data_IF_689632282814
#
_entry.id   IF_689632282814
#
_cell.length_a   1.000
_cell.length_b   1.000
_cell.length_c   1.000
_cell.angle_alpha   90.00
_cell.angle_beta   90.00
_cell.angle_gamma   90.00
#
_symmetry.space_group_name_H-M   'P 1'
#
loop_
_entity.id
_entity.type
_entity.pdbx_description
1 polymer ?
#
# COMPACT_ATOMS: atom_id res chain seq x y z
N UNK A 1 62.04 13.57 9.67
CA UNK A 1 61.90 12.19 10.10
C UNK A 1 60.27 11.88 10.18
N UNK A 2 59.04 11.25 9.42
CA UNK A 2 58.34 10.51 9.28
C UNK A 2 57.56 10.72 7.77
N UNK A 3 57.93 9.05 7.50
CA UNK A 3 57.45 8.71 6.24
C UNK A 3 56.05 8.87 6.27
N UNK A 4 55.09 9.74 5.96
CA UNK A 4 53.41 9.06 5.15
C UNK A 4 53.44 8.68 3.60
N UNK A 5 54.28 7.23 3.81
CA UNK A 5 53.64 6.50 2.72
C UNK A 5 52.07 6.71 3.22
N UNK A 6 51.42 7.29 2.22
CA UNK A 6 49.80 7.49 1.87
C UNK A 6 49.76 6.36 0.98
N UNK A 7 49.98 5.01 1.90
CA UNK A 7 49.20 3.67 0.37
C UNK A 7 48.80 4.12 0.12
N UNK A 8 48.17 4.45 -1.54
CA UNK A 8 46.71 4.68 -2.38
C UNK A 8 45.93 3.82 -1.95
N UNK A 9 46.27 2.25 -2.32
CA UNK A 9 45.32 1.18 -1.72
C UNK A 9 44.47 1.51 -0.57
N UNK A 10 45.13 1.73 0.79
CA UNK A 10 44.42 1.94 1.67
C UNK A 10 43.79 3.08 1.55
N UNK A 11 44.11 4.24 0.84
CA UNK A 11 43.10 5.06 0.94
C UNK A 11 41.60 5.02 0.26
N UNK A 12 41.78 3.95 -0.99
CA UNK A 12 40.59 3.76 -1.51
C UNK A 12 39.53 2.57 -0.94
N UNK A 13 40.55 1.86 0.07
CA UNK A 13 39.51 0.99 0.87
C UNK A 13 39.10 1.59 2.47
N UNK A 14 39.42 3.01 2.39
CA UNK A 14 38.59 3.33 4.03
C UNK A 14 36.92 4.16 3.55
N UNK A 15 36.58 4.28 4.67
CA UNK A 15 34.86 4.32 4.59
C UNK A 15 34.86 5.64 4.33
N UNK A 16 34.21 6.05 3.47
CA UNK A 16 33.77 7.87 3.47
C UNK A 16 33.24 8.01 4.85
N UNK A 17 33.91 9.19 5.83
CA UNK A 17 33.64 9.15 7.11
C UNK A 17 32.04 10.11 6.98
N UNK A 18 31.56 10.44 5.93
CA UNK A 18 30.31 10.92 5.98
C UNK A 18 29.06 9.92 5.97
N UNK A 19 29.68 8.54 5.61
CA UNK A 19 28.66 7.35 5.85
C UNK A 19 28.61 6.41 7.47
N UNK A 20 29.82 7.02 8.38
CA UNK A 20 29.89 6.76 9.54
C UNK A 20 28.83 7.15 10.60
N UNK A 21 27.95 8.03 10.17
CA UNK A 21 26.94 8.65 11.01
C UNK A 21 25.68 8.30 10.84
N UNK A 22 25.06 7.62 9.92
CA UNK A 22 23.88 6.56 9.09
C UNK A 22 24.11 5.26 10.49
N UNK A 23 23.48 5.66 11.41
CA UNK A 23 23.38 4.41 12.18
C UNK A 23 22.63 3.73 12.31
N UNK A 24 22.06 2.87 12.67
CA UNK A 24 20.47 1.75 12.98
C UNK A 24 19.50 2.85 13.44
N UNK A 25 19.60 3.87 14.53
CA UNK A 25 18.52 4.62 14.89
C UNK A 25 19.31 5.63 14.40
N UNK A 26 19.20 5.95 13.14
CA UNK A 26 19.20 6.74 12.38
C UNK A 26 20.62 7.94 12.15
N UNK A 27 20.39 9.54 12.05
CA UNK A 27 21.74 10.19 12.32
C UNK A 27 21.97 10.22 13.47
N UNK A 28 23.43 9.90 13.91
CA UNK A 28 24.01 9.81 15.09
C UNK A 28 25.69 9.73 14.80
N UNK A 29 26.18 9.51 16.09
CA UNK A 29 27.85 9.57 16.82
C UNK A 29 28.33 8.77 15.34
N UNK A 30 29.94 8.42 15.15
CA UNK A 30 29.96 7.83 13.72
C UNK A 30 30.23 6.45 14.36
N UNK A 31 30.28 5.66 13.87
CA UNK A 31 30.35 4.26 13.64
C UNK A 31 31.58 3.96 13.73
N UNK A 32 32.03 2.56 14.44
CA UNK A 32 33.34 1.80 13.14
C UNK A 32 32.96 1.32 12.09
N UNK A 33 34.06 1.66 11.23
CA UNK A 33 33.97 1.83 9.97
C UNK A 33 33.67 0.04 9.35
N UNK A 34 33.60 -1.10 10.26
CA UNK A 34 33.40 -2.22 9.89
C UNK A 34 31.76 -2.24 10.54
N UNK A 35 31.54 -1.52 11.21
CA UNK A 35 30.08 -2.14 11.72
C UNK A 35 29.26 -1.36 10.88
N UNK A 36 29.64 -0.12 10.20
CA UNK A 36 28.94 0.89 8.95
C UNK A 36 28.85 -0.39 7.53
N UNK A 37 30.28 -0.68 7.19
CA UNK A 37 30.29 -1.86 6.73
C UNK A 37 29.18 -2.98 6.67
N UNK A 38 29.00 -3.65 8.08
CA UNK A 38 28.00 -4.78 8.08
C UNK A 38 26.63 -4.26 8.48
N UNK A 39 26.15 -3.20 9.02
CA UNK A 39 24.61 -2.46 8.90
C UNK A 39 24.34 -2.12 7.40
N UNK A 40 25.16 -1.93 6.44
CA UNK A 40 24.79 -1.35 4.73
C UNK A 40 24.35 -2.58 4.16
N UNK A 41 25.34 -3.56 4.54
CA UNK A 41 25.18 -5.03 3.87
C UNK A 41 24.18 -5.80 4.40
N UNK A 42 23.82 -5.87 5.56
CA UNK A 42 22.44 -6.23 6.18
C UNK A 42 21.03 -6.00 5.32
N UNK A 43 21.35 -4.71 5.68
CA UNK A 43 20.22 -3.67 4.95
C UNK A 43 19.94 -4.09 3.54
N UNK A 44 20.82 -3.85 2.56
CA UNK A 44 20.94 -4.92 0.76
C UNK A 44 20.52 -6.42 1.09
N UNK A 45 20.87 -6.66 1.92
CA UNK A 45 20.41 -8.17 1.86
C UNK A 45 19.35 -9.03 1.85
N UNK A 46 18.60 -8.18 2.67
CA UNK A 46 17.14 -8.26 2.36
C UNK A 46 16.07 -8.27 1.08
N UNK A 47 17.10 -7.22 0.29
CA UNK A 47 15.88 -6.83 -0.73
C UNK A 47 16.57 -7.86 -1.94
N UNK A 48 15.35 -8.84 -1.96
CA UNK A 48 15.52 -10.19 -3.11
C UNK A 48 14.83 -10.21 -4.04
N UNK A 49 14.84 -10.43 -5.37
CA UNK A 49 14.03 -10.33 -6.22
C UNK A 49 13.61 -11.86 -6.70
N UNK A 50 11.87 -11.89 -6.81
CA UNK A 50 11.75 -13.45 -7.52
C UNK A 50 12.18 -14.13 -8.32
N UNK A 51 12.60 -15.53 -8.23
CA UNK A 51 13.28 -16.33 -9.55
C UNK A 51 13.17 -15.91 -10.69
N UNK A 52 11.79 -15.58 -10.99
CA UNK A 52 10.96 -15.39 -11.97
C UNK A 52 10.79 -14.11 -12.77
N UNK A 53 12.06 -13.19 -12.14
CA UNK A 53 11.84 -11.71 -12.49
C UNK A 53 13.36 -11.90 -13.79
N UNK A 54 12.46 -11.05 -14.76
CA UNK A 54 13.62 -11.48 -16.12
C UNK A 54 15.59 -10.75 -15.91
N UNK A 55 16.19 -11.91 -16.30
CA UNK A 55 17.29 -11.92 -15.95
C UNK A 55 18.36 -10.52 -15.98
N UNK A 56 17.52 -10.10 -17.18
CA UNK A 56 18.33 -8.65 -17.98
C UNK A 56 18.04 -7.58 -16.47
N UNK A 57 16.52 -7.51 -16.17
CA UNK A 57 16.55 -6.38 -14.83
C UNK A 57 16.55 -7.22 -13.32
N UNK A 58 17.05 -8.75 -13.05
CA UNK A 58 17.74 -9.12 -12.27
C UNK A 58 18.95 -8.86 -12.16
N UNK A 59 20.02 -8.48 -13.00
CA UNK A 59 21.56 -8.30 -13.35
C UNK A 59 21.28 -6.70 -13.00
N UNK A 60 20.75 -5.75 -13.46
CA UNK A 60 20.59 -4.49 -13.41
C UNK A 60 20.17 -4.01 -11.76
N UNK A 61 19.17 -4.39 -11.07
CA UNK A 61 19.55 -4.33 -9.81
C UNK A 61 20.10 -4.97 -9.03
N UNK A 62 21.27 -6.41 -9.13
CA UNK A 62 22.46 -6.47 -8.55
C UNK A 62 23.41 -5.46 -8.36
N UNK A 63 23.56 -5.19 -9.78
CA UNK A 63 24.57 -4.15 -9.60
C UNK A 63 24.30 -2.91 -9.32
N UNK A 64 22.80 -2.56 -8.87
CA UNK A 64 22.69 -1.35 -7.99
C UNK A 64 22.76 -1.29 -6.29
N UNK A 65 22.19 -3.05 -6.03
CA UNK A 65 22.82 -3.53 -5.00
C UNK A 65 24.54 -2.94 -4.53
N UNK A 66 25.06 -3.90 -5.67
CA UNK A 66 26.35 -3.78 -5.46
C UNK A 66 27.44 -2.13 -5.40
N UNK A 67 26.85 -1.30 -6.14
CA UNK A 67 26.95 0.07 -6.27
C UNK A 67 26.45 0.75 -5.00
N UNK A 68 25.24 0.32 -4.28
CA UNK A 68 24.99 0.63 -3.02
C UNK A 68 25.96 0.07 -1.74
N UNK A 69 27.07 -1.07 -2.03
CA UNK A 69 27.76 -1.87 -1.59
C UNK A 69 28.77 -0.68 -0.90
N UNK A 70 29.23 -0.19 -2.56
CA UNK A 70 30.53 0.50 -2.81
C UNK A 70 30.57 1.79 -2.20
N UNK A 71 29.24 2.46 -2.10
CA UNK A 71 28.77 3.74 -1.67
C UNK A 71 29.87 4.03 -0.39
N UNK A 72 29.55 3.25 0.20
CA UNK A 72 30.29 3.15 1.75
C UNK A 72 31.79 3.43 1.19
N UNK A 73 32.66 3.74 0.54
CA UNK A 73 34.04 3.76 0.29
C UNK A 73 33.85 4.94 -0.75
N UNK A 74 32.83 5.56 -1.56
CA UNK A 74 32.78 6.71 -2.58
C UNK A 74 31.34 6.97 -2.27
N UNK A 75 30.90 8.11 -1.11
CA UNK A 75 29.75 8.38 -1.28
C UNK A 75 28.51 8.85 -2.32
N UNK A 76 28.96 9.44 -3.41
CA UNK A 76 28.71 9.89 -4.41
C UNK A 76 27.69 8.92 -4.64
N UNK A 77 28.24 8.07 -4.70
CA UNK A 77 27.92 6.52 -5.56
C UNK A 77 26.50 6.08 -5.14
N UNK A 78 26.14 6.46 -3.72
CA UNK A 78 24.43 6.25 -3.47
C UNK A 78 23.50 7.23 -4.42
N UNK A 79 24.07 8.29 -4.54
CA UNK A 79 23.59 9.24 -5.70
C UNK A 79 23.20 8.51 -6.93
N UNK A 80 24.39 8.28 -7.70
CA UNK A 80 23.81 7.09 -8.98
C UNK A 80 23.45 6.58 -9.04
N UNK A 81 23.32 5.82 -7.94
CA UNK A 81 22.43 4.12 -7.32
C UNK A 81 21.09 4.60 -7.29
N UNK A 82 20.53 6.07 -6.65
CA UNK A 82 18.92 6.33 -6.63
C UNK A 82 19.08 6.58 -8.04
N UNK A 83 19.89 7.59 -8.49
CA UNK A 83 19.41 7.92 -10.28
C UNK A 83 19.41 6.52 -11.24
N UNK A 84 20.42 5.72 -10.99
CA UNK A 84 19.99 4.10 -12.26
C UNK A 84 18.74 3.12 -11.46
N UNK A 85 18.56 3.52 -9.71
CA UNK A 85 17.21 2.70 -9.75
C UNK A 85 16.01 3.31 -10.47
N UNK A 86 15.92 4.94 -10.70
CA UNK A 86 14.81 5.03 -11.58
C UNK A 86 14.76 5.07 -13.14
N UNK A 87 16.10 4.36 -13.15
CA UNK A 87 15.93 4.17 -14.51
C UNK A 87 15.90 2.59 -14.73
N UNK A 88 15.92 2.14 -13.93
CA UNK A 88 15.63 0.65 -14.17
C UNK A 88 14.28 0.17 -13.85
N UNK A 89 13.39 0.38 -12.75
CA UNK A 89 12.43 0.99 -13.31
C UNK A 89 11.45 0.73 -14.36
N UNK A 90 12.00 1.68 -15.10
CA UNK A 90 11.53 1.74 -16.76
C UNK A 90 11.76 0.46 -17.33
N UNK A 91 12.98 -0.23 -17.45
CA UNK A 91 13.95 -1.67 -18.02
C UNK A 91 12.55 -2.49 -17.31
N UNK A 92 12.06 -2.45 -16.00
CA UNK A 92 11.87 -3.93 -15.01
C UNK A 92 9.89 -3.69 -15.76
N UNK A 93 9.53 -2.78 -16.03
CA UNK A 93 8.53 -2.52 -16.92
C UNK A 93 8.33 -2.42 -18.21
N UNK A 94 9.58 -2.68 -19.51
CA UNK A 94 9.38 -2.80 -20.67
C UNK A 94 9.78 -4.33 -20.23
N UNK A 95 10.68 -5.17 -19.74
CA UNK A 95 11.09 -6.38 -19.21
C UNK A 95 9.18 -7.27 -19.72
N UNK A 96 8.43 -6.91 -18.16
CA UNK A 96 7.08 -7.30 -17.85
C UNK A 96 6.60 -7.09 -19.06
N UNK A 97 6.33 -6.25 -19.35
CA UNK A 97 5.26 -5.50 -20.98
C UNK A 97 5.36 -6.54 -21.65
N UNK A 98 7.05 -6.88 -22.38
CA UNK A 98 7.32 -7.62 -23.63
C UNK A 98 7.32 -9.72 -23.35
N UNK A 99 7.19 -9.73 -22.29
CA UNK A 99 6.88 -10.83 -21.69
C UNK A 99 5.56 -11.06 -21.33
N UNK A 100 4.28 -10.11 -21.24
CA UNK A 100 2.87 -10.26 -21.35
C UNK A 100 2.30 -10.56 -22.94
N UNK A 101 3.01 -10.21 -23.88
CA UNK A 101 2.12 -10.18 -24.70
C UNK A 101 2.98 -11.08 -25.70
N UNK A 102 4.03 -11.63 -25.19
CA UNK A 102 5.03 -12.83 -25.78
C UNK A 102 5.35 -12.36 -26.95
N UNK A 103 6.20 -11.61 -27.46
CA UNK A 103 6.17 -10.98 -29.30
C UNK A 103 5.76 -10.72 -29.88
N UNK A 104 4.29 -10.53 -29.39
CA UNK A 104 3.38 -9.59 -30.45
C UNK A 104 1.87 -8.59 -29.84
N UNK A 105 1.50 -7.80 -30.04
CA UNK A 105 0.64 -6.65 -29.81
C UNK A 105 0.12 -6.51 -30.91
N UNK A 106 -1.27 -5.83 -30.91
CA UNK A 106 -2.18 -5.02 -31.71
C UNK A 106 -2.21 -3.83 -31.42
N UNK A 107 -1.43 -3.04 -32.25
CA UNK A 107 -1.80 -1.26 -32.18
C UNK A 107 -2.76 -0.48 -33.21
N UNK A 108 -3.28 0.31 -32.36
CA UNK A 108 -4.84 1.06 -33.48
C UNK A 108 -3.71 2.47 -33.45
N UNK A 109 -4.12 2.78 -35.18
CA UNK A 109 -3.53 4.43 -35.31
C UNK A 109 -4.57 5.23 -35.13
N UNK A 110 -4.47 6.35 -35.39
CA UNK A 110 -5.72 7.93 -35.39
C UNK A 110 -6.36 7.78 -36.17
N UNK A 111 -6.21 6.54 -37.84
CA UNK A 111 -7.15 6.43 -38.44
C UNK A 111 -7.76 5.31 -38.12
N UNK A 112 -7.64 4.04 -37.45
CA UNK A 112 -8.66 3.22 -37.17
C UNK A 112 -8.06 2.13 -37.03
N UNK A 113 -7.06 1.91 -38.28
CA UNK A 113 -6.71 0.76 -38.58
C UNK A 113 -5.96 0.31 -37.63
N UNK A 114 -6.17 -1.01 -37.35
CA UNK A 114 -5.10 -1.92 -36.38
C UNK A 114 -4.18 -2.20 -37.31
N UNK A 115 -2.71 -2.66 -36.61
CA UNK A 115 -1.79 -3.15 -37.36
C UNK A 115 -0.93 -4.26 -35.93
N UNK A 116 -0.75 -5.05 -36.25
CA UNK A 116 0.01 -5.83 -36.01
C UNK A 116 1.41 -5.81 -35.58
N UNK A 117 2.43 -6.05 -34.60
CA UNK A 117 3.94 -5.38 -34.51
C UNK A 117 4.31 -6.68 -33.54
N UNK A 118 5.08 -7.53 -34.33
CA UNK A 118 5.70 -8.68 -34.02
C UNK A 118 7.24 -8.18 -33.33
N UNK A 119 7.93 -8.29 -32.79
CA UNK A 119 9.12 -7.89 -31.87
C UNK A 119 9.35 -9.15 -30.90
N UNK A 120 10.89 -8.76 -30.90
CA UNK A 120 11.63 -10.31 -29.97
C UNK A 120 12.24 -9.20 -28.72
N UNK A 121 12.26 -7.73 -28.83
CA UNK A 121 12.54 -7.04 -27.99
C UNK A 121 11.68 -5.75 -27.83
N UNK A 122 11.60 -5.08 -26.37
CA UNK A 122 11.08 -3.72 -26.29
C UNK A 122 11.49 -2.63 -27.14
N UNK A 123 12.91 -2.79 -27.61
CA UNK A 123 13.40 -1.92 -28.12
C UNK A 123 13.07 -2.26 -29.86
N UNK A 124 12.80 -3.11 -30.02
CA UNK A 124 12.11 -3.40 -31.36
C UNK A 124 10.78 -3.00 -31.57
N UNK A 125 9.89 -3.47 -30.47
CA UNK A 125 8.98 -3.26 -30.59
C UNK A 125 8.57 -1.31 -30.45
N UNK A 126 9.54 -0.83 -30.05
CA UNK A 126 9.44 0.91 -29.36
C UNK A 126 9.56 1.10 -31.01
N UNK A 127 10.18 0.91 -31.55
CA UNK A 127 11.03 1.28 -32.77
C UNK A 127 9.81 1.27 -33.98
N UNK A 128 9.24 0.21 -34.35
CA UNK A 128 7.98 0.05 -34.44
C UNK A 128 6.75 0.51 -34.35
N UNK A 129 6.77 0.72 -33.53
CA UNK A 129 5.05 1.47 -32.40
C UNK A 129 5.52 3.17 -32.63
N UNK A 130 6.49 3.62 -32.91
CA UNK A 130 6.61 5.16 -32.79
C UNK A 130 6.81 5.54 -33.88
N UNK A 131 6.49 4.47 -35.56
CA UNK A 131 5.97 5.20 -36.98
C UNK A 131 4.48 5.22 -36.34
N UNK A 132 4.09 4.78 -35.35
CA UNK A 132 2.27 4.90 -35.36
C UNK A 132 1.97 6.64 -35.16
N UNK A 133 0.87 6.98 -35.76
CA UNK A 133 0.47 7.69 -35.33
C UNK A 133 -0.20 8.50 -34.58
N UNK A 134 -0.33 8.76 -33.02
CA UNK A 134 -1.17 9.09 -31.87
C UNK A 134 -1.62 7.16 -31.68
N UNK A 135 -0.86 6.28 -31.47
CA UNK A 135 -1.24 4.89 -31.17
C UNK A 135 -1.53 4.21 -29.91
N UNK A 136 -2.78 3.38 -30.17
CA UNK A 136 -3.51 3.15 -28.75
C UNK A 136 -2.99 1.57 -28.91
N UNK A 137 -3.80 1.06 -27.38
CA UNK A 137 -3.27 -0.36 -27.44
C UNK A 137 -4.76 -1.01 -26.69
N UNK A 138 -4.99 -2.14 -26.75
CA UNK A 138 -5.91 -2.31 -25.61
C UNK A 138 -5.10 -2.89 -24.12
N UNK A 139 -5.64 -2.17 -23.09
CA UNK A 139 -5.91 -2.64 -21.36
C UNK A 139 -6.60 -3.02 -20.74
N UNK A 140 -5.74 -3.81 -20.20
CA UNK A 140 -7.19 -4.08 -19.10
C UNK A 140 -8.45 -5.03 -19.30
N UNK A 141 -9.05 -5.21 -18.57
CA UNK A 141 -10.26 -6.39 -18.34
C UNK A 141 -11.29 -6.18 -19.74
N UNK A 142 -11.91 -4.73 -19.57
CA UNK A 142 -12.43 -4.09 -20.41
C UNK A 142 -11.56 -4.56 -22.17
N UNK A 143 -10.66 -4.74 -22.32
CA UNK A 143 -9.54 -4.56 -23.58
C UNK A 143 -9.61 -3.16 -24.19
N UNK A 144 -10.00 -2.77 -23.86
CA UNK A 144 -10.36 -0.85 -23.83
C UNK A 144 -9.11 -0.40 -24.80
N UNK A 145 -8.93 0.05 -26.03
CA UNK A 145 -8.44 1.15 -26.74
C UNK A 145 -7.78 2.52 -25.92
N UNK A 146 -7.23 2.64 -25.60
CA UNK A 146 -6.21 3.31 -24.63
C UNK A 146 -4.60 3.88 -25.13
N UNK A 147 -4.77 5.54 -25.38
CA UNK A 147 -3.46 5.56 -26.10
C UNK A 147 -2.17 5.69 -24.87
N UNK A 148 -1.13 5.11 -25.66
CA UNK A 148 -0.21 4.59 -25.10
C UNK A 148 1.57 5.13 -25.92
N UNK A 149 2.10 5.93 -24.81
CA UNK A 149 2.99 6.27 -25.37
C UNK A 149 4.48 5.39 -25.52
N UNK A 150 4.46 4.18 -24.85
CA UNK A 150 5.66 3.33 -25.36
C UNK A 150 6.87 4.12 -24.04
N UNK A 151 6.20 4.71 -23.41
CA UNK A 151 7.59 5.39 -22.07
C UNK A 151 7.21 4.51 -20.69
N UNK A 152 8.28 5.06 -19.69
CA UNK A 152 7.77 5.23 -18.46
C UNK A 152 6.23 5.36 -18.23
N UNK A 153 5.26 6.76 -18.64
CA UNK A 153 4.38 6.93 -17.90
C UNK A 153 2.98 5.94 -18.33
N UNK A 154 3.09 5.75 -20.12
CA UNK A 154 2.39 4.79 -20.44
C UNK A 154 2.43 3.20 -19.78
N UNK A 155 3.68 2.99 -19.76
CA UNK A 155 4.08 1.76 -19.01
C UNK A 155 3.34 1.63 -18.04
N UNK A 156 3.20 2.38 -17.14
CA UNK A 156 3.02 2.84 -15.62
C UNK A 156 1.21 2.67 -15.91
N UNK A 157 0.57 3.26 -16.55
CA UNK A 157 -0.62 3.29 -16.89
C UNK A 157 -1.29 1.70 -17.41
N UNK A 158 -0.46 1.30 -18.35
CA UNK A 158 -0.50 -0.18 -18.41
C UNK A 158 -0.07 -1.19 -17.69
N UNK A 159 0.68 -0.89 -16.87
CA UNK A 159 0.44 -2.02 -15.54
C UNK A 159 -0.28 -1.89 -15.01
N UNK A 160 -0.91 -0.92 -14.40
CA UNK A 160 -2.23 -0.80 -13.72
C UNK A 160 -3.52 -1.13 -14.36
N UNK A 161 -3.71 -0.53 -15.31
CA UNK A 161 -4.71 -1.35 -15.82
C UNK A 161 -4.74 -3.06 -16.16
N UNK A 162 -3.85 -3.59 -16.57
CA UNK A 162 -3.78 -4.89 -16.04
C UNK A 162 -3.71 -5.79 -14.77
N UNK A 163 -4.16 -4.78 -13.87
CA UNK A 163 -3.71 -5.13 -12.51
C UNK A 163 -2.38 -5.89 -12.05
N UNK A 164 -1.49 -5.32 -12.22
CA UNK A 164 0.00 -5.82 -12.09
C UNK A 164 0.34 -4.47 -11.00
N UNK A 165 0.11 -3.57 -10.66
CA UNK A 165 0.03 -2.39 -10.01
C UNK A 165 -1.27 -2.06 -8.92
N UNK A 166 -1.18 -2.44 -7.73
CA UNK A 166 -2.42 -1.97 -6.93
C UNK A 166 -2.28 -0.94 -6.04
N UNK A 167 -2.84 -0.96 -4.91
CA UNK A 167 -3.21 0.49 -3.69
C UNK A 167 -3.72 1.73 -4.35
N UNK A 168 -3.94 2.30 -4.33
CA UNK A 168 -4.32 3.94 -4.38
C UNK A 168 -3.58 5.13 -3.80
N UNK A 169 -3.27 4.95 -2.63
CA UNK A 169 -1.93 5.85 -2.24
C UNK A 169 -1.09 6.20 -3.35
N UNK A 170 -0.48 4.84 -3.83
CA UNK A 170 0.35 4.24 -4.66
C UNK A 170 0.58 4.86 -6.07
N UNK A 171 -0.84 5.58 -6.45
CA UNK A 171 -0.52 6.10 -7.56
C UNK A 171 -0.01 7.43 -7.50
N UNK A 172 -0.01 8.18 -6.15
CA UNK A 172 1.01 9.37 -6.01
C UNK A 172 2.12 9.07 -5.98
N UNK A 173 2.55 8.13 -5.57
CA UNK A 173 3.97 7.32 -5.63
C UNK A 173 4.38 6.97 -6.77
N UNK A 174 3.83 6.13 -7.50
CA UNK A 174 4.07 6.44 -9.20
C UNK A 174 4.58 7.52 -9.91
N UNK A 175 3.68 8.36 -9.65
CA UNK A 175 3.73 9.64 -10.31
C UNK A 175 4.83 10.68 -9.75
N UNK A 176 4.92 10.88 -8.81
CA UNK A 176 6.38 10.75 -7.97
C UNK A 176 7.38 10.42 -8.71
N UNK A 177 7.50 9.14 -8.74
CA UNK A 177 8.46 8.19 -9.42
C UNK A 177 8.89 8.36 -10.51
N UNK A 178 7.85 8.92 -11.40
CA UNK A 178 7.89 9.23 -12.92
C UNK A 178 8.11 10.58 -13.37
N UNK A 179 7.89 11.81 -11.68
CA UNK A 179 8.48 13.15 -11.89
C UNK A 179 10.30 13.14 -11.81
N UNK A 180 10.37 12.29 -10.84
CA UNK A 180 12.06 12.06 -9.81
C UNK A 180 13.03 11.60 -11.57
N UNK A 181 12.24 10.44 -12.16
CA UNK A 181 13.03 9.98 -13.73
C UNK A 181 13.25 10.89 -14.51
N UNK A 182 12.23 11.18 -14.99
CA UNK A 182 12.30 13.22 -16.04
C UNK A 182 13.69 13.69 -15.23
N UNK A 183 13.47 14.27 -13.60
CA UNK A 183 14.28 15.15 -13.25
C UNK A 183 15.87 14.80 -13.60
N UNK A 184 16.31 13.51 -13.05
CA UNK A 184 17.59 12.42 -13.24
C UNK A 184 17.51 12.83 -14.61
N UNK A 185 16.87 12.54 -15.76
CA UNK A 185 17.15 12.57 -16.95
C UNK A 185 17.49 13.68 -17.73
N UNK A 186 17.14 15.12 -16.77
CA UNK A 186 17.67 16.25 -17.34
C UNK A 186 18.54 16.85 -16.45
N UNK A 187 19.50 16.09 -15.71
CA UNK A 187 20.74 16.30 -14.84
C UNK A 187 21.25 17.48 -13.91
N UNK A 188 20.55 17.60 -13.29
CA UNK A 188 21.20 18.06 -11.88
C UNK A 188 21.93 17.87 -10.46
N UNK A 189 22.66 18.75 -10.26
CA UNK A 189 23.87 17.73 -9.40
C UNK A 189 23.21 18.26 -7.69
N UNK A 190 22.82 16.82 -7.11
CA UNK A 190 22.72 16.57 -5.79
C UNK A 190 22.87 15.35 -5.16
N UNK A 191 22.92 15.59 -3.57
CA UNK A 191 23.22 14.66 -3.44
C UNK A 191 22.28 13.57 -1.99
N UNK A 192 22.31 12.55 -2.38
CA UNK A 192 21.63 11.73 -1.30
C UNK A 192 21.88 10.82 -0.19
N UNK A 193 21.14 10.68 0.65
CA UNK A 193 21.66 9.94 2.10
C UNK A 193 21.67 8.27 1.65
N UNK A 194 22.46 7.13 2.44
CA UNK A 194 22.37 5.67 1.71
C UNK A 194 21.18 5.37 2.31
N UNK A 195 20.29 6.11 3.35
CA UNK A 195 19.03 6.01 3.67
C UNK A 195 17.91 5.97 2.72
N UNK A 196 18.01 7.13 2.20
CA UNK A 196 16.89 7.56 0.55
C UNK A 196 17.43 7.15 -0.30
N UNK A 197 18.85 6.59 -0.57
CA UNK A 197 19.04 4.93 -1.35
C UNK A 197 18.84 4.06 -1.13
N UNK A 198 18.69 3.35 -0.08
CA UNK A 198 17.86 2.11 0.60
C UNK A 198 16.63 2.32 -0.08
N UNK A 199 15.85 3.21 0.79
CA UNK A 199 14.51 3.37 0.36
C UNK A 199 14.44 2.87 -1.32
N UNK A 200 14.76 3.75 -2.10
CA UNK A 200 14.91 3.65 -3.06
C UNK A 200 14.76 2.83 -4.05
N UNK A 201 15.94 1.39 -3.09
CA UNK A 201 16.18 0.32 -3.88
C UNK A 201 15.13 -0.66 -3.02
N UNK A 202 14.59 -0.28 -1.44
CA UNK A 202 13.35 -1.34 -1.24
C UNK A 202 11.82 -0.98 -2.06
N UNK A 203 11.56 0.14 -2.25
CA UNK A 203 10.90 0.36 -3.43
C UNK A 203 10.54 -0.27 -4.84
N UNK A 204 12.33 -0.11 -5.10
CA UNK A 204 12.15 -0.43 -6.45
C UNK A 204 12.37 -2.38 -6.40
N UNK A 205 12.35 -2.90 -5.53
CA UNK A 205 12.58 -4.08 -5.73
C UNK A 205 11.13 -4.53 -4.58
N UNK A 206 10.41 -3.68 -3.82
CA UNK A 206 8.86 -4.26 -4.33
C UNK A 206 8.12 -4.09 -5.34
N UNK A 207 8.30 -2.97 -6.12
CA UNK A 207 7.62 -2.75 -7.43
C UNK A 207 8.28 -3.74 -8.72
N UNK A 208 9.51 -4.25 -8.64
CA UNK A 208 9.78 -5.49 -9.26
C UNK A 208 8.98 -6.57 -9.03
N UNK A 209 9.26 -7.16 -7.98
CA UNK A 209 8.76 -8.39 -7.36
C UNK A 209 6.92 -8.04 -7.21
N UNK A 210 6.17 -7.47 -7.55
CA UNK A 210 5.00 -7.06 -7.36
C UNK A 210 4.14 -7.17 -8.88
N UNK A 211 5.60 -6.42 -9.55
CA UNK A 211 4.83 -6.19 -11.19
C UNK A 211 5.28 -8.44 -11.60
N UNK A 212 5.41 -8.85 -11.50
CA UNK A 212 5.73 -10.75 -11.51
C UNK A 212 4.51 -11.29 -10.41
N UNK A 213 4.14 -10.39 -9.69
CA UNK A 213 3.03 -11.16 -9.39
C UNK A 213 3.00 -11.50 -7.62
N UNK A 214 4.45 -11.31 -7.31
CA UNK A 214 5.21 -11.69 -5.91
C UNK A 214 4.88 -10.23 -5.02
N UNK A 215 3.93 -10.79 -3.90
CA UNK A 215 3.61 -9.90 -2.80
C UNK A 215 5.27 -9.67 -1.94
N UNK A 216 5.39 -8.30 -1.11
CA UNK A 216 6.82 -8.04 0.34
C UNK A 216 6.06 -8.33 1.18
N UNK A 217 6.65 -9.97 2.02
CA UNK A 217 6.76 -9.55 3.05
C UNK A 217 7.48 -8.43 3.95
N UNK A 218 6.67 -8.03 4.44
CA UNK A 218 6.57 -6.31 5.41
C UNK A 218 7.33 -5.25 4.62
N UNK A 219 6.89 -5.31 2.88
CA UNK A 219 6.40 -4.75 2.30
C UNK A 219 5.92 -3.30 2.77
N UNK A 220 6.69 -1.92 2.11
CA UNK A 220 5.71 -0.61 2.54
C UNK A 220 4.74 -0.13 1.17
N UNK A 221 5.25 -0.66 0.23
CA UNK A 221 4.17 -0.21 -1.79
C UNK A 221 3.75 -1.38 -1.98
N UNK A 222 4.06 -2.30 -1.45
CA UNK A 222 3.44 -3.91 -2.13
C UNK A 222 3.50 -4.98 -1.10
N UNK A 223 3.03 -4.17 0.42
CA UNK A 223 3.12 -5.66 1.43
C UNK A 223 2.38 -7.08 0.79
N UNK A 224 2.56 -8.17 1.23
CA UNK A 224 1.85 -9.20 1.17
C UNK A 224 1.15 -9.39 2.27
N UNK A 225 0.05 -10.50 2.39
CA UNK A 225 -1.11 -10.21 3.29
C UNK A 225 -0.85 -10.27 4.86
N UNK A 226 -1.06 -9.36 5.57
CA UNK A 226 -0.45 -8.57 7.06
C UNK A 226 -1.22 -10.07 7.80
N UNK A 227 -0.66 -10.66 8.48
CA UNK A 227 -1.00 -11.21 9.39
C UNK A 227 -2.15 -10.30 10.83
N UNK A 228 -3.39 -11.34 11.53
CA UNK A 228 -3.94 -10.34 12.26
C UNK A 228 -3.81 -11.52 13.32
N UNK A 229 -4.52 -11.11 14.29
CA UNK A 229 -4.37 -11.76 15.56
C UNK A 229 -6.01 -12.25 16.11
N UNK A 230 -6.23 -12.49 16.64
CA UNK A 230 -7.46 -12.58 18.13
C UNK A 230 -6.92 -11.61 19.43
N UNK A 231 -7.29 -10.18 19.11
CA UNK A 231 -7.47 -8.86 19.48
C UNK A 231 -8.29 -9.26 20.85
N UNK A 232 -8.28 -8.90 22.35
CA UNK A 232 -9.13 -8.29 23.14
C UNK A 232 -9.72 -7.06 23.43
N UNK A 233 -10.08 -6.61 22.97
CA UNK A 233 -10.18 -4.68 23.10
C UNK A 233 -11.18 -4.40 24.43
N UNK A 234 -10.50 -4.51 25.53
CA UNK A 234 -11.52 -3.75 26.76
C UNK A 234 -11.41 -2.34 26.93
N UNK A 235 -12.35 -1.74 27.47
CA UNK A 235 -12.75 -0.85 28.03
C UNK A 235 -13.65 -0.30 29.53
N UNK A 236 -13.35 0.26 30.60
CA UNK A 236 -14.09 0.96 31.51
C UNK A 236 -14.62 2.34 30.71
N UNK A 237 -15.94 2.17 31.17
CA UNK A 237 -16.59 3.29 31.24
C UNK A 237 -16.81 4.45 32.07
N UNK A 238 -17.00 4.17 33.12
CA UNK A 238 -16.33 4.71 34.58
C UNK A 238 -14.84 5.61 34.35
N UNK A 239 -13.98 4.72 34.37
CA UNK A 239 -12.54 5.42 34.42
C UNK A 239 -12.00 6.51 32.65
N UNK A 240 -13.10 6.29 31.67
CA UNK A 240 -12.68 6.24 30.01
C UNK A 240 -11.51 5.65 29.59
N UNK A 241 -10.80 4.18 30.48
CA UNK A 241 -9.89 3.40 30.53
C UNK A 241 -10.07 2.47 28.75
N UNK A 242 -9.70 2.70 27.54
CA UNK A 242 -9.30 1.77 26.52
C UNK A 242 -7.89 1.08 26.18
N UNK A 243 -8.05 0.03 25.99
CA UNK A 243 -6.82 -1.15 26.11
C UNK A 243 -7.34 -2.31 25.09
N UNK A 244 -6.16 -2.68 24.09
CA UNK A 244 -6.00 -3.84 23.69
C UNK A 244 -4.65 -4.98 24.46
N UNK A 245 -5.28 -5.92 23.96
CA UNK A 245 -3.86 -7.05 24.18
C UNK A 245 -4.32 -8.37 23.52
N UNK A 246 -3.64 -9.20 23.25
CA UNK A 246 -3.76 -10.49 22.70
C UNK A 246 -5.33 -11.36 23.74
N UNK A 247 -5.98 -12.01 22.84
CA UNK A 247 -7.28 -12.46 23.46
C UNK A 247 -6.82 -13.56 24.35
N UNK A 248 -5.56 -14.63 23.21
CA UNK A 248 -4.81 -15.66 24.35
C UNK A 248 -4.54 -15.59 25.63
N UNK A 249 -3.77 -14.23 25.98
CA UNK A 249 -3.72 -14.02 27.64
C UNK A 249 -4.22 -13.37 29.01
N UNK A 250 -5.46 -13.44 27.94
CA UNK A 250 -7.07 -13.26 28.63
C UNK A 250 -7.08 -14.43 29.89
N UNK A 251 -6.60 -15.37 29.88
CA UNK A 251 -6.48 -16.10 31.01
C UNK A 251 -5.21 -16.22 31.94
N UNK A 252 -4.43 -15.89 31.35
CA UNK A 252 -2.99 -15.65 32.34
C UNK A 252 -2.99 -14.41 32.98
N UNK A 253 -3.65 -13.52 32.94
CA UNK A 253 -3.69 -12.14 33.69
C UNK A 253 -4.37 -12.85 34.66
N UNK A 254 -3.41 -12.51 35.93
CA UNK A 254 -3.72 -12.85 37.33
C UNK A 254 -5.08 -11.78 37.78
N UNK A 255 -6.40 -12.03 38.04
CA UNK A 255 -7.49 -11.95 38.78
C UNK A 255 -7.09 -10.48 39.55
N UNK A 256 -5.75 -9.72 39.46
CA UNK A 256 -6.20 -8.31 40.26
C UNK A 256 -7.30 -7.80 39.92
N UNK A 257 -7.94 -7.26 41.05
CA UNK A 257 -9.23 -6.30 41.29
C UNK A 257 -9.02 -5.46 40.38
N UNK A 258 -8.55 -4.84 39.34
CA UNK A 258 -8.91 -3.83 38.32
C UNK A 258 -9.17 -3.79 36.59
N UNK A 259 -9.69 -5.12 36.91
CA UNK A 259 -10.68 -5.75 35.56
C UNK A 259 -12.06 -5.50 36.13
N UNK A 260 -12.81 -5.47 37.07
CA UNK A 260 -13.89 -5.20 37.68
C UNK A 260 -14.52 -4.18 36.65
N UNK A 261 -15.53 -4.44 36.09
CA UNK A 261 -16.31 -2.93 35.22
C UNK A 261 -15.46 -2.82 34.02
N UNK A 262 -14.60 -3.29 33.28
CA UNK A 262 -14.61 -3.60 32.11
C UNK A 262 -15.02 -4.43 31.31
N UNK A 263 -15.47 -4.06 29.81
CA UNK A 263 -16.13 -4.45 29.24
C UNK A 263 -15.19 -4.98 27.85
N UNK A 264 -15.36 -6.25 27.58
CA UNK A 264 -14.54 -6.54 26.42
C UNK A 264 -15.13 -6.61 24.85
N UNK A 265 -14.52 -6.94 23.90
CA UNK A 265 -15.08 -7.21 22.14
C UNK A 265 -13.98 -8.48 21.86
N UNK A 266 -14.08 -9.10 21.32
CA UNK A 266 -12.84 -9.96 20.73
C UNK A 266 -13.22 -9.26 19.56
N UNK A 267 -12.20 -9.87 18.84
CA UNK A 267 -11.49 -9.32 17.08
C UNK A 267 -10.80 -9.96 16.30
N UNK A 268 -10.45 -9.51 15.17
CA UNK A 268 -9.73 -10.24 14.64
C UNK A 268 -8.84 -9.01 13.89
N UNK A 269 -7.66 -8.76 14.63
CA UNK A 269 -7.25 -7.47 13.58
C UNK A 269 -5.52 -7.72 13.92
N UNK A 270 -4.82 -6.18 13.19
CA UNK A 270 -3.44 -6.48 13.00
C UNK A 270 -3.19 -5.62 14.31
N UNK A 271 -2.34 -6.43 15.21
CA UNK A 271 -1.83 -5.93 16.98
C UNK A 271 -0.51 -7.18 17.18
N UNK A 272 0.59 -6.15 16.66
CA UNK A 272 1.74 -6.87 17.09
C UNK A 272 2.56 -6.07 17.51
N UNK A 273 2.44 -5.98 19.14
CA UNK A 273 3.38 -4.45 19.47
C UNK A 273 4.73 -4.70 19.81
N UNK A 274 4.90 -3.17 19.24
CA UNK A 274 6.36 -3.04 18.98
C UNK A 274 6.87 -3.33 17.76
N UNK A 275 6.28 -3.71 16.58
CA UNK A 275 6.57 -4.21 15.81
C UNK A 275 5.75 -4.02 14.26
N UNK A 276 4.34 -4.08 14.31
CA UNK A 276 2.87 -3.38 13.92
C UNK A 276 1.73 -3.26 13.97
N UNK A 277 1.73 -2.52 14.62
CA UNK A 277 0.29 -2.20 15.45
C UNK A 277 -0.98 -1.26 14.53
N UNK A 278 -2.28 -1.53 14.36
CA UNK A 278 -3.03 -0.50 14.16
C UNK A 278 -3.25 0.62 14.39
N UNK A 279 -2.92 1.84 14.11
CA UNK A 279 -2.54 2.90 14.80
C UNK A 279 -4.50 3.30 15.30
N UNK A 280 -5.45 2.94 14.38
CA UNK A 280 -7.20 3.29 14.66
C UNK A 280 -7.42 2.25 15.52
N UNK A 281 -7.01 0.80 15.75
CA UNK A 281 -7.57 -0.11 16.41
C UNK A 281 -8.69 0.38 17.91
N UNK A 282 -7.95 1.70 18.36
CA UNK A 282 -9.33 1.55 19.74
C UNK A 282 -10.41 2.65 18.72
N UNK A 283 -10.39 2.68 17.93
CA UNK A 283 -11.46 3.32 17.24
C UNK A 283 -12.41 2.16 16.49
N UNK A 284 -12.48 1.02 17.06
CA UNK A 284 -12.98 0.12 16.44
C UNK A 284 -14.49 -0.05 16.76
N UNK A 285 -15.19 -0.13 15.43
CA UNK A 285 -16.64 -0.23 15.30
C UNK A 285 -16.94 -1.58 14.44
N UNK A 286 -17.82 -2.31 15.31
CA UNK A 286 -18.35 -3.76 13.97
C UNK A 286 -19.18 -3.26 13.14
N UNK A 287 -19.45 -2.38 13.26
CA UNK A 287 -20.57 -1.72 11.69
C UNK A 287 -20.27 -1.16 10.62
N UNK A 288 -19.01 0.06 11.35
CA UNK A 288 -18.01 0.69 10.19
C UNK A 288 -16.89 0.65 9.97
N UNK A 289 -16.34 0.75 8.27
CA UNK A 289 -14.79 0.59 8.84
C UNK A 289 -14.53 1.62 9.16
N UNK A 290 -13.79 1.32 10.53
CA UNK A 290 -13.20 2.66 11.19
C UNK A 290 -11.26 2.45 11.20
N UNK A 291 -10.87 1.11 11.28
CA UNK A 291 -9.78 0.99 11.57
C UNK A 291 -8.62 1.02 10.08
N UNK A 292 -6.98 0.64 10.28
CA UNK A 292 -6.34 1.36 9.12
C UNK A 292 -6.49 0.09 8.25
N UNK A 293 -6.34 -0.89 9.21
CA UNK A 293 -6.23 -2.73 8.32
C UNK A 293 -7.91 -3.35 8.82
N UNK A 294 -7.91 -4.30 7.97
CA UNK A 294 -9.54 -4.91 8.28
C UNK A 294 -9.76 -5.63 9.56
N UNK A 295 -10.43 -4.70 10.26
CA UNK A 295 -10.69 -5.65 11.40
C UNK A 295 -11.98 -6.70 11.49
N UNK A 296 -12.28 -8.00 12.00
CA UNK A 296 -13.61 -8.29 11.80
C UNK A 296 -13.94 -8.56 13.21
N UNK A 297 -15.48 -8.53 13.27
CA UNK A 297 -15.92 -8.90 14.82
C UNK A 297 -16.16 -10.31 14.84
N UNK A 298 -15.47 -10.86 16.00
CA UNK A 298 -15.81 -12.17 16.46
C UNK A 298 -16.67 -12.72 17.59
N UNK A 299 -16.75 -11.35 19.11
CA UNK A 299 -17.91 -11.55 19.70
C UNK A 299 -17.61 -10.54 20.52
N UNK A 300 -18.90 -10.49 21.38
CA UNK A 300 -19.05 -9.30 22.71
C UNK A 300 -20.32 -7.86 21.91
N UNK A 301 -20.49 -6.87 22.87
CA UNK A 301 -19.47 -7.18 24.49
C UNK A 301 -20.08 -7.53 25.10
N UNK A 302 -19.08 -8.07 26.05
CA UNK A 302 -19.27 -8.99 27.49
C UNK A 302 -18.58 -8.82 28.52
N UNK A 303 -18.48 -9.61 29.69
CA UNK A 303 -17.17 -9.72 30.70
C UNK A 303 -16.40 -10.70 30.05
N UNK A 304 -15.19 -10.20 30.82
CA UNK A 304 -13.47 -11.01 30.88
C UNK A 304 -14.09 -12.51 30.89
N UNK A 305 -14.86 -12.82 31.74
CA UNK A 305 -15.60 -14.19 31.72
C UNK A 305 -15.95 -15.13 31.09
N UNK A 306 -16.94 -14.44 30.10
CA UNK A 306 -17.73 -14.27 28.97
C UNK A 306 -16.85 -14.46 27.99
N UNK A 307 -15.75 -13.93 27.73
CA UNK A 307 -14.89 -13.58 26.84
C UNK A 307 -14.01 -14.88 26.85
N UNK A 308 -13.51 -15.18 27.60
CA UNK A 308 -12.38 -16.64 27.97
C UNK A 308 -13.60 -17.61 27.87
N UNK A 309 -14.79 -18.00 28.33
CA UNK A 309 -15.40 -18.79 27.91
C UNK A 309 -15.88 -19.25 26.12
N UNK A 310 -16.03 -18.06 25.46
CA UNK A 310 -16.12 -17.73 24.54
C UNK A 310 -15.16 -18.44 23.65
N UNK A 311 -13.80 -17.96 23.97
CA UNK A 311 -12.40 -18.47 23.18
C UNK A 311 -12.87 -19.78 23.57
N UNK A 312 -12.25 -20.46 24.94
CA UNK A 312 -12.11 -22.29 24.83
C UNK A 312 -13.32 -22.54 24.04
N UNK A 313 -14.45 -21.80 23.64
CA UNK A 313 -15.56 -22.90 22.95
C UNK A 313 -15.37 -22.83 21.40
N UNK A 314 -14.79 -21.59 20.79
CA UNK A 314 -15.11 -21.50 19.41
C UNK A 314 -13.31 -21.47 18.90
N UNK A 315 -12.53 -21.51 19.71
CA UNK A 315 -11.19 -21.42 19.48
C UNK A 315 -10.86 -20.93 18.13
N UNK A 316 -10.87 -19.41 17.78
CA UNK A 316 -10.97 -18.56 16.64
C UNK A 316 -9.30 -18.36 16.10
N UNK A 317 -9.06 -18.89 15.29
CA UNK A 317 -7.88 -18.86 14.29
C UNK A 317 -7.63 -17.06 13.86
N UNK A 318 -5.78 -17.35 14.20
CA UNK A 318 -5.29 -16.13 13.70
C UNK A 318 -5.67 -16.25 11.92
N UNK A 319 -5.57 -14.89 11.22
CA UNK A 319 -5.30 -15.17 9.78
C UNK A 319 -4.43 -14.09 8.98
N UNK A 320 -4.31 -13.99 7.89
CA UNK A 320 -3.72 -12.86 7.46
C UNK A 320 -5.01 -11.87 6.58
N UNK A 321 -4.82 -10.78 5.54
CA UNK A 321 -5.75 -9.85 5.00
C UNK A 321 -4.87 -9.09 4.03
N UNK A 322 -5.08 -9.07 2.78
CA UNK A 322 -4.95 -7.63 2.19
C UNK A 322 -5.28 -6.50 2.35
N UNK A 323 -4.27 -5.51 1.97
CA UNK A 323 -5.03 -3.68 3.05
C UNK A 323 -5.23 -2.78 1.48
N UNK A 324 -4.28 -3.00 0.47
CA UNK A 324 -4.80 -2.31 -0.47
C UNK A 324 -6.08 -2.28 -1.36
N UNK A 325 -6.36 -1.89 -2.08
CA UNK A 325 -7.34 -1.81 -3.33
C UNK A 325 -8.65 -2.25 -2.76
N UNK A 326 -8.77 -1.71 -1.00
CA UNK A 326 -10.21 -2.56 -0.58
C UNK A 326 -11.22 -1.81 -0.94
N UNK A 327 -12.47 -2.10 -1.19
CA UNK A 327 -13.71 -1.31 -1.36
C UNK A 327 -14.62 -1.11 -0.59
N UNK A 328 -14.87 -0.02 -0.31
CA UNK A 328 -15.82 0.42 0.57
C UNK A 328 -17.26 0.69 0.02
N UNK A 329 -18.29 0.35 1.21
CA UNK A 329 -20.06 1.46 0.45
C UNK A 329 -19.34 2.65 1.61
N UNK A 330 -19.96 3.72 1.24
CA UNK A 330 -20.41 4.54 2.12
C UNK A 330 -21.74 5.50 1.84
N UNK A 331 -22.37 6.34 2.87
CA UNK A 331 -23.64 6.51 2.47
C UNK A 331 -23.91 8.13 2.95
N UNK A 332 -24.24 8.90 1.69
CA UNK A 332 -24.79 10.01 1.81
C UNK A 332 -26.25 10.43 2.24
N UNK A 333 -27.11 10.96 3.12
CA UNK A 333 -28.48 10.83 3.63
C UNK A 333 -28.70 12.19 4.65
N UNK A 334 -29.34 12.56 4.33
CA UNK A 334 -30.23 14.04 4.92
C UNK A 334 -29.23 14.86 5.12
N UNK A 335 -28.17 15.74 4.35
CA UNK A 335 -27.18 16.24 4.07
C UNK A 335 -26.18 15.79 5.15
N UNK A 336 -26.25 14.82 5.33
CA UNK A 336 -25.32 14.13 6.03
C UNK A 336 -24.12 12.81 5.47
N UNK A 337 -23.11 12.58 6.01
CA UNK A 337 -21.93 12.05 5.03
C UNK A 337 -21.69 10.60 6.39
N UNK A 338 -22.44 9.61 6.29
CA UNK A 338 -21.65 7.89 7.62
C UNK A 338 -20.49 7.80 7.01
N UNK A 339 -20.06 6.75 8.38
CA UNK A 339 -19.27 6.43 8.07
C UNK A 339 -19.12 5.19 6.63
N UNK A 340 -17.70 4.95 6.35
CA UNK A 340 -17.89 3.67 5.27
C UNK A 340 -18.18 2.33 6.30
N UNK A 341 -18.41 1.81 5.38
CA UNK A 341 -18.79 0.17 5.45
C UNK A 341 -18.42 -0.87 4.88
N UNK A 342 -17.92 -2.40 5.23
CA UNK A 342 -17.49 -3.10 4.49
C UNK A 342 -18.68 -3.77 3.38
N UNK A 343 -18.59 -3.69 2.61
CA UNK A 343 -20.11 -4.47 1.39
C UNK A 343 -21.03 -5.48 2.24
N UNK A 344 -20.59 -6.53 2.67
CA UNK A 344 -21.00 -7.58 3.33
C UNK A 344 -22.01 -6.84 4.45
N UNK A 345 -21.36 -6.30 5.37
CA UNK A 345 -22.11 -4.97 6.61
C UNK A 345 -23.01 -4.49 6.15
N UNK A 346 -22.82 -3.81 4.63
CA UNK A 346 -24.32 -2.75 4.20
C UNK A 346 -24.89 -3.37 3.33
N UNK A 347 -25.07 -5.16 2.79
CA UNK A 347 -25.81 -5.65 2.41
C UNK A 347 -27.09 -6.35 3.73
N UNK A 348 -26.50 -6.66 4.84
CA UNK A 348 -27.15 -7.24 6.18
C UNK A 348 -28.27 -5.65 6.59
N UNK A 349 -27.79 -4.16 5.69
CA UNK A 349 -28.59 -3.73 6.51
C UNK A 349 -30.23 -3.84 6.59
N UNK A 350 -31.29 -3.01 7.66
CA UNK A 350 -32.52 -3.04 7.47
C UNK A 350 -32.68 -1.97 6.45
N UNK A 351 -34.60 -2.20 6.05
CA UNK A 351 -34.53 -1.30 4.74
C UNK A 351 -34.84 0.18 4.82
N UNK A 352 -35.04 0.82 6.42
CA UNK A 352 -34.99 1.90 6.90
C UNK A 352 -33.29 2.68 6.72
N UNK A 353 -32.42 1.29 7.06
CA UNK A 353 -30.81 2.02 6.94
C UNK A 353 -30.15 2.12 5.37
N UNK A 354 -30.88 1.46 4.36
CA UNK A 354 -30.60 1.73 3.47
C UNK A 354 -31.67 3.04 2.21
N UNK A 355 -31.55 3.93 3.07
CA UNK A 355 -32.62 4.77 1.88
C UNK A 355 -30.91 5.54 1.73
N UNK A 356 -31.36 6.95 0.85
CA UNK A 356 -30.30 7.86 0.29
C UNK A 356 -29.55 7.16 -0.42
N UNK A 357 -28.48 8.25 -1.12
CA UNK A 357 -27.32 8.14 -2.11
C UNK A 357 -25.95 7.12 -1.66
N UNK A 358 -25.93 6.09 -2.38
CA UNK A 358 -24.70 5.26 -1.87
C UNK A 358 -23.62 5.47 -2.88
N UNK A 359 -22.37 5.29 -2.68
CA UNK A 359 -21.12 5.23 -3.11
C UNK A 359 -20.05 4.01 -2.89
N UNK A 360 -20.20 3.27 -4.14
CA UNK A 360 -18.64 2.34 -4.28
C UNK A 360 -17.50 2.61 -4.39
N UNK A 361 -16.91 2.40 -3.42
CA UNK A 361 -15.21 3.41 -3.24
C UNK A 361 -14.15 2.57 -2.72
N UNK A 362 -13.20 2.92 -3.87
CA UNK A 362 -12.25 1.46 -4.04
C UNK A 362 -10.81 2.77 -3.29
N UNK A 363 -10.38 2.15 -2.15
CA UNK A 363 -9.21 2.80 -1.39
C UNK A 363 -8.60 2.11 -0.32
N UNK A 364 -7.50 2.55 0.08
CA UNK A 364 -6.35 1.32 0.96
C UNK A 364 -6.46 1.78 2.26
N UNK A 365 -7.88 2.65 2.79
CA UNK A 365 -8.28 2.83 3.95
C UNK A 365 -9.74 3.40 3.72
N UNK A 366 -10.40 3.90 5.14
CA UNK A 366 -11.79 3.94 5.36
C UNK A 366 -11.36 5.76 5.43
N UNK A 367 -10.20 5.98 6.33
CA UNK A 367 -10.38 7.56 6.35
C UNK A 367 -10.01 8.51 5.33
N UNK A 368 -9.78 7.61 3.90
CA UNK A 368 -9.35 8.29 2.28
C UNK A 368 -11.03 8.15 2.13
N UNK A 369 -11.76 7.33 1.83
CA UNK A 369 -12.92 7.48 1.36
C UNK A 369 -14.18 8.33 2.17
N UNK A 370 -13.60 8.92 3.56
CA UNK A 370 -14.61 9.26 4.08
C UNK A 370 -14.10 10.82 4.05
N UNK A 371 -13.06 11.12 3.57
CA UNK A 371 -12.26 12.37 3.29
C UNK A 371 -12.98 12.88 1.75
N UNK A 372 -12.65 11.56 0.98
CA UNK A 372 -13.26 11.94 -0.21
C UNK A 372 -14.32 12.22 -0.33
N UNK A 373 -15.80 11.44 0.66
CA UNK A 373 -17.12 11.96 0.04
C UNK A 373 -17.16 12.79 0.32
N UNK A 374 -16.60 13.88 1.75
CA UNK A 374 -16.85 14.92 2.27
C UNK A 374 -16.30 15.59 1.36
N UNK A 375 -15.14 15.69 0.73
CA UNK A 375 -14.61 16.87 -0.21
C UNK A 375 -15.45 17.08 -1.67
N UNK A 376 -16.04 15.92 -2.35
CA UNK A 376 -16.44 15.49 -3.39
C UNK A 376 -18.11 16.23 -3.19
N UNK A 377 -18.86 16.44 -1.78
CA UNK A 377 -20.13 17.02 -1.54
C UNK A 377 -20.01 18.49 -2.23
N UNK A 378 -18.99 19.43 -1.71
CA UNK A 378 -18.62 20.49 -2.23
C UNK A 378 -17.64 20.64 -3.35
N UNK A 379 -18.66 20.44 -3.93
CA UNK A 379 -17.75 21.34 -5.90
C UNK A 379 -16.48 22.39 -5.37
N UNK A 380 -16.80 22.61 -4.47
CA UNK A 380 -15.26 23.89 -4.63
C UNK A 380 -13.89 23.14 -4.02
N UNK A 381 -14.02 21.90 -3.73
CA UNK A 381 -12.49 21.37 -3.53
C UNK A 381 -12.36 20.39 -4.84
N UNK A 382 -13.20 20.57 -5.86
CA UNK A 382 -12.11 19.66 -7.24
C UNK A 382 -12.43 18.18 -6.80
N UNK A 383 -12.55 17.44 -6.19
CA UNK A 383 -12.96 16.12 -6.37
C UNK A 383 -13.81 15.45 -6.91
N UNK A 384 -13.22 14.32 -7.80
CA UNK A 384 -13.96 13.88 -9.18
C UNK A 384 -15.25 13.02 -8.47
N UNK A 385 -16.24 13.20 -8.45
CA UNK A 385 -17.70 11.73 -7.68
C UNK A 385 -17.08 10.42 -8.75
N UNK A 386 -16.80 10.14 -9.92
CA UNK A 386 -16.70 9.18 -10.39
C UNK A 386 -15.13 8.63 -11.40
N UNK A 387 -14.97 7.64 -11.00
CA UNK A 387 -13.77 6.94 -11.63
C UNK A 387 -12.91 7.31 -10.38
N UNK A 388 -11.50 7.33 -11.29
CA UNK A 388 -10.10 7.71 -10.39
C UNK A 388 -10.67 9.12 -10.34
N UNK A 389 -9.97 9.71 -8.73
CA UNK A 389 -9.68 10.79 -8.49
C UNK A 389 -8.25 11.90 -8.93
N UNK A 390 -8.50 12.64 -9.34
CA UNK A 390 -7.00 13.56 -9.25
C UNK A 390 -5.99 14.00 -8.21
N UNK A 391 -7.45 14.32 -7.05
CA UNK A 391 -6.93 14.82 -6.36
C UNK A 391 -6.74 14.17 -5.30
N UNK A 392 -7.41 12.79 -4.75
CA UNK A 392 -6.80 11.83 -3.40
C UNK A 392 -7.02 10.37 -4.24
N UNK A 393 -6.35 9.74 -3.18
CA UNK A 393 -6.09 8.08 -3.45
C UNK A 393 -7.31 7.42 -3.77
N UNK A 394 -8.53 7.77 -3.92
CA UNK A 394 -9.58 7.29 -4.27
C UNK A 394 -9.97 7.14 -5.57
N UNK A 395 -10.89 5.98 -5.50
CA UNK A 395 -11.72 6.05 -7.15
C UNK A 395 -13.26 5.49 -6.39
N UNK A 396 -14.21 6.02 -7.10
CA UNK A 396 -15.16 6.18 -7.23
C UNK A 396 -15.92 5.20 -8.39
N UNK A 397 -16.04 3.68 -7.54
CA UNK A 397 -16.76 2.79 -8.71
C UNK A 397 -17.77 2.91 -9.37
N UNK A 398 -18.95 3.27 -8.59
CA UNK A 398 -20.10 3.34 -8.61
C UNK A 398 -20.59 4.23 -7.64
N UNK A 399 -22.10 5.00 -8.08
CA UNK A 399 -22.92 5.29 -7.29
C UNK A 399 -24.53 5.16 -7.33
N UNK A 400 -25.31 5.40 -6.44
CA UNK A 400 -26.77 5.34 -6.61
C UNK A 400 -27.46 4.96 -5.16
N UNK A 401 -28.38 3.74 -5.70
CA UNK A 401 -28.74 2.94 -4.51
C UNK A 401 -28.20 1.94 -4.11
N UNK A 402 -28.30 1.17 -3.15
CA UNK A 402 -27.41 0.55 -2.46
C UNK A 402 -27.37 -0.79 -3.38
N UNK A 403 -28.65 -1.24 -4.28
CA UNK A 403 -28.32 -2.55 -4.70
C UNK A 403 -27.14 -2.22 -5.70
N UNK A 404 -27.42 -1.00 -6.63
CA UNK A 404 -26.21 -0.36 -7.32
C UNK A 404 -25.33 -0.77 -7.25
N UNK A 405 -24.65 -0.15 -6.06
CA UNK A 405 -23.40 0.02 -5.64
C UNK A 405 -23.08 -1.72 -5.00
N UNK A 406 -23.56 -2.29 -4.57
CA UNK A 406 -22.92 -3.48 -4.19
C UNK A 406 -23.12 -4.54 -5.22
N UNK A 407 -23.51 -4.37 -6.23
CA UNK A 407 -23.35 -5.10 -7.57
C UNK A 407 -21.81 -4.56 -8.41
N UNK A 408 -21.42 -3.57 -8.44
CA UNK A 408 -20.37 -2.95 -8.39
C UNK A 408 -18.97 -3.19 -7.49
N UNK A 409 -19.07 -3.44 -6.40
CA UNK A 409 -18.46 -3.67 -5.22
C UNK A 409 -17.97 -5.07 -5.65
N UNK A 410 -18.97 -5.99 -5.99
CA UNK A 410 -18.95 -7.27 -5.93
C UNK A 410 -18.22 -7.61 -7.89
N UNK A 411 -18.91 -7.04 -8.42
CA UNK A 411 -18.20 -7.03 -9.60
C UNK A 411 -16.59 -6.07 -9.85
N UNK A 412 -16.29 -5.75 -8.73
CA UNK A 412 -15.20 -5.27 -8.42
C UNK A 412 -14.35 -6.09 -7.10
N UNK A 413 -14.85 -7.28 -7.28
CA UNK A 413 -14.11 -8.11 -6.69
C UNK A 413 -14.11 -8.27 -4.73
N UNK A 414 -15.63 -7.36 -4.47
CA UNK A 414 -15.44 -7.64 -2.93
C UNK A 414 -16.37 -8.31 -2.26
N UNK A 415 -16.33 -9.17 -1.06
CA UNK A 415 -17.38 -10.19 -0.91
C UNK A 415 -18.99 -8.93 -0.77
N UNK A 416 -19.91 -9.39 -0.72
CA UNK A 416 -20.90 -8.75 -0.49
C UNK A 416 -22.19 -9.93 -0.08
N UNK A 417 -21.37 -11.31 0.43
CA UNK A 417 -22.16 -11.68 1.26
C UNK A 417 -22.97 -10.90 2.72
N UNK A 418 -24.25 -11.46 2.78
CA UNK A 418 -24.74 -10.34 4.37
C UNK A 418 -24.36 -10.63 5.41
N UNK A 419 -23.19 -9.68 6.32
CA UNK A 419 -23.07 -10.13 7.35
C UNK A 419 -23.53 -9.45 8.37
N UNK A 420 -24.64 -10.13 9.40
CA UNK A 420 -25.22 -9.51 10.52
C UNK A 420 -24.04 -9.07 11.41
N UNK A 421 -23.54 -8.14 11.65
CA UNK A 421 -23.17 -7.40 13.03
C UNK A 421 -23.84 -6.70 13.93
N UNK A 422 -23.26 -7.03 15.14
CA UNK A 422 -24.20 -5.86 16.32
C UNK A 422 -23.39 -4.94 16.87
N UNK A 423 -24.66 -3.95 16.60
CA UNK A 423 -24.07 -2.35 17.03
C UNK A 423 -23.45 -2.22 18.52
N UNK A 424 -21.92 -2.39 18.55
CA UNK A 424 -20.75 -2.36 18.96
C UNK A 424 -19.78 -1.76 18.36
N UNK A 425 -19.42 -1.07 19.08
CA UNK A 425 -18.18 0.13 18.75
C UNK A 425 -17.66 0.45 20.31
N UNK A 426 -16.21 0.95 20.12
CA UNK A 426 -15.50 1.78 21.55
C UNK A 426 -16.08 2.91 22.20
N UNK A 427 -15.70 3.27 23.51
CA UNK A 427 -16.38 4.14 24.17
C UNK A 427 -15.16 5.66 23.12
N UNK A 428 -13.93 5.11 22.80
CA UNK A 428 -13.17 5.68 21.50
C UNK A 428 -13.65 6.55 20.36
N UNK A 429 -13.85 5.44 19.77
CA UNK A 429 -14.74 5.16 18.40
C UNK A 429 -15.75 6.66 18.40
N UNK A 430 -16.99 6.89 19.50
CA UNK A 430 -17.97 7.71 19.75
C UNK A 430 -17.24 9.48 19.15
N UNK A 431 -15.92 9.24 19.76
CA UNK A 431 -15.33 10.85 20.36
C UNK A 431 -14.50 10.88 18.55
N UNK A 432 -13.92 9.78 18.30
CA UNK A 432 -12.75 10.17 17.47
C UNK A 432 -13.49 10.02 15.70
N UNK A 433 -14.79 8.98 15.92
CA UNK A 433 -15.48 8.96 14.17
C UNK A 433 -16.45 9.00 14.57
N UNK A 434 -17.77 9.93 14.42
CA UNK A 434 -18.72 10.34 14.61
C UNK A 434 -19.31 9.22 13.83
N UNK A 435 -20.56 8.69 13.60
CA UNK A 435 -21.70 8.03 12.57
C UNK A 435 -21.93 8.65 11.35
N UNK A 436 -22.08 9.89 11.78
CA UNK A 436 -21.87 10.91 10.29
C UNK A 436 -21.42 12.28 10.68
N UNK A 437 -21.35 13.25 9.73
CA UNK A 437 -20.96 14.44 10.03
C UNK A 437 -22.09 15.22 8.82
N UNK A 438 -22.34 16.42 8.90
CA UNK A 438 -22.81 17.06 7.88
C UNK A 438 -21.71 17.17 6.31
N UNK A 439 -22.42 16.95 5.64
CA UNK A 439 -22.62 17.16 4.38
C UNK A 439 -21.60 18.40 4.13
N UNK A 440 -21.87 19.81 4.54
CA UNK A 440 -21.15 20.89 4.70
C UNK A 440 -20.67 21.35 5.58
N UNK A 441 -19.66 22.67 5.80
CA UNK A 441 -19.07 22.49 7.36
C UNK A 441 -20.13 24.41 7.59
#
# INVERSE_FOLDING_TARGET
MTSTTNDPLAALQAVDPRVLHFTPFGLGGPMRPQDAADYQKRLISNLVLADDVAQTTRQKFEQLCAGYAHGLLCYDLFTLVSDAAKLTLEQALRDRFAAHYNGTITARNQAGSERQIAYTSYADFHDQYKRLRKPEIRMGSSNTWTPFNGMLDGLLKWARREGLLRGQRNRGIERAKKNLRNVTAHGMFHLLTPVDVYRDLSDLAEIINHLWGHATPGGRLYPAPIPRDVVAIRWNTTTGSVRAGHAAQLADQQEQEEEDGFTFVLVRAVFWPGEREDPNLMEYDARNATTHFPAEYLWGPGSRTQAIAWLEQEAPEPDSCDSLDQVFVIRVHDDRIHLPMYPGVAAALLPAEQQGSWYAVRADGPAEVFAHARAASTAANGHDQTGECERCPVETIASGDLVTVLRAARDAGADISPLTTPDVRTPFADLMAPRSVAASP
#
